data_IF_173822531352
#
_entry.id   IF_173822531352
#
_cell.length_a   1.000
_cell.length_b   1.000
_cell.length_c   1.000
_cell.angle_alpha   90.00
_cell.angle_beta   90.00
_cell.angle_gamma   90.00
#
_symmetry.space_group_name_H-M   'P 1'
#
loop_
_entity.id
_entity.type
_entity.pdbx_description
1 polymer ?
#
# COMPACT_ATOMS: atom_id res chain seq x y z
N UNK A 1 -41.63 -36.07 -37.30
CA UNK A 1 -41.87 -34.88 -37.77
C UNK A 1 -43.53 -35.32 -38.15
N UNK A 2 -44.50 -34.35 -37.47
CA UNK A 2 -46.21 -34.45 -37.66
C UNK A 2 -46.08 -33.63 -39.12
N UNK A 3 -46.94 -34.18 -39.66
CA UNK A 3 -47.74 -33.54 -41.33
C UNK A 3 -48.58 -32.45 -40.77
N UNK A 4 -48.05 -31.50 -40.70
CA UNK A 4 -48.89 -30.37 -41.09
C UNK A 4 -49.52 -30.10 -41.78
N UNK A 5 -51.03 -30.41 -41.61
CA UNK A 5 -52.55 -30.50 -42.58
C UNK A 5 -53.29 -29.39 -42.65
N UNK A 6 -53.03 -28.12 -41.66
CA UNK A 6 -54.08 -27.22 -41.97
C UNK A 6 -53.25 -25.57 -41.59
N UNK A 7 -53.81 -24.46 -41.86
CA UNK A 7 -52.80 -23.30 -41.58
C UNK A 7 -53.18 -23.24 -40.24
N UNK A 8 -53.88 -23.20 -39.46
CA UNK A 8 -53.74 -23.09 -37.91
C UNK A 8 -52.52 -24.22 -37.08
N UNK A 9 -52.25 -25.01 -37.84
CA UNK A 9 -51.70 -26.34 -37.18
C UNK A 9 -49.95 -25.31 -37.86
N UNK A 10 -49.89 -25.01 -38.56
CA UNK A 10 -48.62 -24.41 -38.94
C UNK A 10 -48.19 -23.40 -38.33
N UNK A 11 -49.15 -22.45 -37.96
CA UNK A 11 -49.39 -21.12 -36.71
C UNK A 11 -49.06 -21.39 -35.52
N UNK A 12 -49.34 -22.52 -35.02
CA UNK A 12 -48.53 -23.32 -33.92
C UNK A 12 -47.35 -23.45 -34.20
N UNK A 13 -47.06 -24.15 -34.61
CA UNK A 13 -46.30 -24.98 -35.36
C UNK A 13 -44.73 -24.25 -35.27
N UNK A 14 -45.54 -22.58 -36.13
CA UNK A 14 -44.35 -21.53 -35.98
C UNK A 14 -44.03 -21.12 -34.41
N UNK A 15 -45.20 -20.93 -33.92
CA UNK A 15 -44.82 -19.92 -32.74
C UNK A 15 -44.45 -21.22 -31.56
N UNK A 16 -44.53 -22.25 -31.47
CA UNK A 16 -43.37 -23.63 -30.47
C UNK A 16 -42.08 -23.51 -31.33
N UNK A 17 -41.80 -23.14 -32.20
CA UNK A 17 -39.93 -23.42 -33.03
C UNK A 17 -39.80 -22.04 -32.95
N UNK A 18 -40.36 -20.87 -32.85
CA UNK A 18 -40.05 -19.22 -32.52
C UNK A 18 -39.44 -19.33 -30.85
N UNK A 19 -40.66 -19.81 -29.95
CA UNK A 19 -40.42 -19.86 -28.69
C UNK A 19 -39.25 -20.82 -28.28
N UNK A 20 -39.22 -22.21 -29.10
CA UNK A 20 -37.82 -23.09 -28.72
C UNK A 20 -36.28 -22.14 -29.19
N UNK A 21 -36.52 -21.46 -30.65
CA UNK A 21 -35.13 -20.83 -30.87
C UNK A 21 -34.70 -19.62 -30.01
N UNK A 22 -35.67 -18.54 -29.25
CA UNK A 22 -36.27 -18.05 -28.38
C UNK A 22 -34.98 -18.24 -26.82
N UNK A 23 -36.03 -20.11 -26.51
CA UNK A 23 -35.18 -20.40 -25.38
C UNK A 23 -33.74 -20.72 -25.46
N UNK A 24 -33.89 -21.46 -26.80
CA UNK A 24 -32.58 -22.11 -27.11
C UNK A 24 -31.26 -21.19 -27.13
N UNK A 25 -31.51 -19.57 -27.60
CA UNK A 25 -30.64 -18.62 -27.98
C UNK A 25 -30.36 -18.14 -26.43
N UNK A 26 -31.10 -18.04 -25.35
CA UNK A 26 -31.24 -17.43 -23.82
C UNK A 26 -30.29 -18.22 -23.38
N UNK A 27 -30.45 -19.90 -24.06
CA UNK A 27 -29.65 -20.37 -22.74
C UNK A 27 -27.96 -20.35 -23.28
N UNK A 28 -27.66 -20.54 -25.46
CA UNK A 28 -26.72 -20.30 -25.69
C UNK A 28 -25.77 -18.92 -25.33
N UNK A 29 -26.61 -17.79 -25.01
CA UNK A 29 -25.87 -16.80 -24.03
C UNK A 29 -25.36 -17.00 -22.95
N UNK A 30 -26.12 -17.68 -22.03
CA UNK A 30 -25.76 -18.01 -21.02
C UNK A 30 -24.55 -18.45 -20.32
N UNK A 31 -24.39 -19.93 -21.03
CA UNK A 31 -23.51 -20.75 -21.08
C UNK A 31 -22.18 -20.17 -21.61
N UNK A 32 -22.31 -19.44 -23.01
CA UNK A 32 -21.14 -18.22 -23.51
C UNK A 32 -20.64 -17.10 -22.48
N UNK A 33 -21.77 -16.60 -21.78
CA UNK A 33 -21.29 -15.96 -20.34
C UNK A 33 -20.32 -16.38 -19.38
N UNK A 34 -20.70 -17.67 -19.14
CA UNK A 34 -20.42 -18.65 -17.81
C UNK A 34 -19.12 -18.78 -18.71
N UNK A 35 -18.74 -19.53 -19.42
CA UNK A 35 -17.45 -19.86 -20.49
C UNK A 35 -16.38 -18.40 -20.45
N UNK A 36 -16.69 -17.43 -21.13
CA UNK A 36 -16.40 -15.98 -20.73
C UNK A 36 -16.27 -15.39 -19.67
N UNK A 37 -16.35 -15.75 -18.60
CA UNK A 37 -16.33 -14.92 -17.32
C UNK A 37 -15.38 -16.05 -16.56
N UNK A 38 -15.45 -17.72 -17.29
CA UNK A 38 -14.51 -18.40 -16.19
C UNK A 38 -12.88 -18.48 -17.00
N UNK A 39 -12.87 -17.83 -18.21
CA UNK A 39 -11.38 -17.46 -18.46
C UNK A 39 -10.90 -16.32 -18.37
N UNK A 40 -11.69 -15.13 -18.00
CA UNK A 40 -11.05 -14.11 -17.48
C UNK A 40 -9.88 -13.83 -16.37
N UNK A 41 -8.74 -13.59 -16.70
CA UNK A 41 -7.81 -13.54 -15.71
C UNK A 41 -8.34 -13.10 -14.11
N UNK A 42 -8.75 -11.91 -14.31
CA UNK A 42 -9.92 -11.39 -12.59
C UNK A 42 -10.41 -12.78 -12.03
N UNK A 43 -11.25 -13.77 -12.75
CA UNK A 43 -11.49 -15.00 -11.46
C UNK A 43 -10.68 -15.41 -11.32
N UNK A 44 -9.59 -16.05 -12.07
CA UNK A 44 -8.45 -16.47 -11.25
C UNK A 44 -7.80 -15.79 -10.41
N UNK A 45 -7.30 -15.06 -10.28
CA UNK A 45 -7.02 -13.68 -9.38
C UNK A 45 -8.02 -13.72 -8.46
N UNK A 46 -9.08 -14.04 -8.52
CA UNK A 46 -9.84 -14.00 -7.30
C UNK A 46 -10.29 -15.29 -6.20
N UNK A 47 -10.01 -16.52 -7.02
CA UNK A 47 -9.90 -17.65 -6.51
C UNK A 47 -8.05 -17.61 -5.88
N UNK A 48 -7.59 -17.40 -6.38
CA UNK A 48 -6.00 -17.23 -5.82
C UNK A 48 -6.16 -16.48 -4.82
N UNK A 49 -6.16 -15.17 -4.73
CA UNK A 49 -6.90 -14.55 -3.69
C UNK A 49 -7.51 -15.23 -2.54
N UNK A 50 -8.56 -15.41 -3.04
CA UNK A 50 -9.07 -15.85 -1.64
C UNK A 50 -8.94 -17.35 -1.02
N UNK A 51 -8.41 -18.04 -1.93
CA UNK A 51 -7.06 -19.66 -1.23
C UNK A 51 -6.03 -18.97 -0.40
N UNK A 52 -4.93 -17.64 -0.89
CA UNK A 52 -4.76 -17.15 -0.05
C UNK A 52 -4.92 -16.78 1.56
N UNK A 53 -5.92 -15.81 1.03
CA UNK A 53 -6.87 -14.90 2.09
C UNK A 53 -7.21 -16.03 3.41
N UNK A 54 -7.63 -17.35 2.67
CA UNK A 54 -7.98 -18.39 4.09
C UNK A 54 -6.99 -19.27 4.66
N UNK A 55 -5.83 -19.02 3.78
CA UNK A 55 -4.80 -19.67 5.08
C UNK A 55 -4.07 -19.05 5.96
N UNK A 56 -3.87 -19.54 7.03
CA UNK A 56 -3.43 -18.79 7.95
C UNK A 56 -1.85 -18.38 7.99
N UNK A 57 -0.97 -19.28 7.58
CA UNK A 57 0.32 -19.31 7.28
C UNK A 57 0.66 -18.57 5.78
N UNK A 58 -0.04 -18.50 4.49
CA UNK A 58 0.15 -17.36 3.94
C UNK A 58 0.09 -16.30 4.01
N UNK A 59 -1.04 -16.05 4.78
CA UNK A 59 -1.27 -14.64 5.07
C UNK A 59 -0.23 -14.05 6.05
N UNK A 60 0.25 -15.22 7.13
CA UNK A 60 1.48 -14.33 7.88
C UNK A 60 2.84 -14.00 7.48
N UNK A 61 3.13 -15.21 6.29
CA UNK A 61 3.88 -14.49 4.87
C UNK A 61 3.54 -13.65 4.10
N UNK A 62 2.88 -13.19 3.76
CA UNK A 62 2.51 -12.11 2.80
C UNK A 62 2.36 -10.97 4.03
N UNK A 63 1.55 -10.73 5.03
CA UNK A 63 2.40 -9.76 6.01
C UNK A 63 4.42 -9.30 6.45
N UNK A 64 4.80 -10.57 6.84
CA UNK A 64 5.55 -10.54 6.65
C UNK A 64 6.73 -9.83 5.48
N UNK A 65 6.35 -10.66 4.19
CA UNK A 65 6.70 -10.00 3.22
C UNK A 65 6.69 -8.67 2.96
N UNK A 66 5.44 -8.34 3.39
CA UNK A 66 4.94 -7.01 2.89
C UNK A 66 5.54 -5.62 4.05
N UNK A 67 5.82 -6.53 5.10
CA UNK A 67 6.35 -5.31 5.97
C UNK A 67 7.81 -5.01 5.86
N UNK A 68 8.76 -6.24 5.33
CA UNK A 68 9.67 -6.42 4.27
C UNK A 68 9.97 -5.60 3.59
N UNK A 69 9.33 -5.70 2.79
CA UNK A 69 9.42 -4.53 1.23
C UNK A 69 9.24 -3.10 2.09
N UNK A 70 8.18 -2.58 2.54
CA UNK A 70 7.42 -1.76 3.03
C UNK A 70 8.61 -1.10 4.16
N UNK A 71 9.10 -1.66 4.61
CA UNK A 71 10.36 -1.29 5.95
C UNK A 71 11.84 -1.10 4.81
N UNK A 72 11.91 -1.76 3.78
CA UNK A 72 13.44 -1.72 3.02
C UNK A 72 13.32 -0.54 1.94
N UNK A 73 11.86 -0.37 1.93
CA UNK A 73 11.59 0.66 0.86
C UNK A 73 11.75 1.89 1.43
N UNK A 74 10.93 2.02 2.65
CA UNK A 74 11.26 3.60 3.82
C UNK A 74 13.31 3.66 4.04
N UNK A 75 13.53 2.59 4.10
CA UNK A 75 15.17 2.42 4.54
C UNK A 75 15.66 3.28 3.38
N UNK A 76 15.13 2.67 2.15
CA UNK A 76 15.80 2.87 0.61
C UNK A 76 15.47 4.62 0.89
N UNK A 77 14.57 4.94 1.11
CA UNK A 77 14.46 6.65 1.20
C UNK A 77 15.01 7.45 2.14
N UNK A 78 15.43 7.19 3.09
CA UNK A 78 15.64 7.42 4.67
C UNK A 78 17.48 7.44 4.33
N UNK A 79 17.77 5.96 3.91
CA UNK A 79 19.43 5.82 3.86
C UNK A 79 20.18 6.16 2.32
N UNK A 80 19.22 5.92 1.21
CA UNK A 80 20.15 5.81 0.00
C UNK A 80 19.38 7.29 -0.62
N UNK A 81 20.14 8.26 -0.51
CA UNK A 81 20.33 9.92 -0.19
C UNK A 81 20.34 10.36 -1.70
N UNK A 82 19.31 11.40 -2.33
CA UNK A 82 19.58 13.13 -2.79
C UNK A 82 18.49 12.23 -4.33
N UNK A 83 17.41 11.82 -4.02
CA UNK A 83 16.25 11.78 -4.94
C UNK A 83 15.43 13.10 -4.58
N UNK A 84 14.72 14.35 -5.83
CA UNK A 84 14.24 14.85 -5.66
C UNK A 84 12.76 14.57 -5.41
N UNK A 85 12.48 13.70 -4.32
CA UNK A 85 10.94 13.65 -4.35
C UNK A 85 10.56 14.23 -3.18
N UNK A 86 9.43 14.77 -3.40
CA UNK A 86 8.64 15.19 -2.04
C UNK A 86 8.18 14.87 -0.78
N UNK A 87 8.19 13.51 -1.03
CA UNK A 87 7.68 12.55 0.39
C UNK A 87 8.75 12.64 0.92
N UNK A 88 10.33 12.79 0.71
CA UNK A 88 11.36 12.73 1.67
C UNK A 88 11.37 14.07 2.82
N UNK A 89 11.26 15.45 1.80
CA UNK A 89 10.39 16.58 2.43
C UNK A 89 9.68 16.64 3.55
N UNK A 90 8.70 16.03 3.14
CA UNK A 90 7.31 15.39 4.01
C UNK A 90 7.79 15.31 5.46
N UNK A 91 8.17 13.48 5.46
CA UNK A 91 9.56 13.24 6.57
C UNK A 91 10.44 13.44 6.88
N UNK A 92 11.00 14.89 6.33
CA UNK A 92 12.21 15.18 7.02
C UNK A 92 11.57 16.38 7.72
N UNK A 93 10.22 16.95 7.32
CA UNK A 93 9.79 18.25 7.50
C UNK A 93 9.04 17.79 9.39
N UNK A 94 8.41 16.38 8.82
CA UNK A 94 7.61 15.73 10.31
C UNK A 94 8.86 15.67 11.35
N UNK A 95 9.76 15.04 11.07
CA UNK A 95 10.82 14.27 11.96
C UNK A 95 11.51 15.68 12.28
N UNK A 96 11.78 16.76 11.57
CA UNK A 96 12.74 17.74 12.09
C UNK A 96 11.64 18.92 13.23
N UNK A 97 10.31 18.69 13.02
CA UNK A 97 9.01 19.40 13.54
C UNK A 97 8.76 18.31 15.35
N UNK A 98 9.15 17.25 14.98
CA UNK A 98 8.96 16.45 16.16
C UNK A 98 10.02 16.82 17.13
N UNK A 99 11.28 16.70 16.45
CA UNK A 99 12.41 17.25 17.33
C UNK A 99 12.91 18.77 17.97
N UNK A 100 12.19 19.27 16.73
CA UNK A 100 11.60 20.88 17.40
C UNK A 100 10.90 21.11 18.42
N UNK A 101 9.47 20.63 18.55
CA UNK A 101 8.74 20.39 19.58
C UNK A 101 9.45 20.12 20.71
N UNK A 102 10.16 18.84 21.20
CA UNK A 102 10.56 18.05 21.79
C UNK A 102 11.81 19.20 22.54
N UNK A 103 12.24 19.63 21.72
CA UNK A 103 13.77 20.80 21.73
C UNK A 103 13.41 21.81 22.59
N UNK A 104 12.10 22.49 22.07
CA UNK A 104 11.24 23.90 22.51
C UNK A 104 10.49 23.50 23.84
N UNK A 105 10.38 22.18 24.45
CA UNK A 105 9.30 21.74 25.50
C UNK A 105 10.40 21.78 26.26
N UNK A 106 11.85 20.75 26.00
CA UNK A 106 13.10 20.58 27.34
C UNK A 106 14.47 20.82 26.67
N UNK A 107 14.25 22.01 27.32
CA UNK A 107 15.71 22.94 26.39
C UNK A 107 16.84 22.83 27.04
N UNK A 108 16.56 22.56 28.36
CA UNK A 108 17.87 21.95 29.23
C UNK A 108 18.31 19.97 29.11
N UNK A 109 17.64 19.46 28.47
CA UNK A 109 17.82 18.23 28.30
C UNK A 109 18.49 18.06 26.87
N UNK A 110 18.43 19.10 26.01
CA UNK A 110 19.31 19.52 24.75
C UNK A 110 20.23 20.01 24.99
N UNK A 111 20.51 20.76 25.91
CA UNK A 111 21.41 21.90 26.23
C UNK A 111 22.95 20.46 26.40
N UNK A 112 22.28 19.76 27.48
CA UNK A 112 23.01 18.34 27.98
C UNK A 112 23.84 17.55 27.15
N UNK A 113 22.44 17.23 25.89
CA UNK A 113 22.98 15.88 25.22
C UNK A 113 24.10 16.71 24.19
N UNK A 114 24.02 18.35 23.47
CA UNK A 114 24.61 18.82 23.01
C UNK A 114 25.74 19.19 23.57
N UNK A 115 26.07 19.26 25.05
CA UNK A 115 27.38 19.63 25.39
C UNK A 115 27.83 18.05 25.75
N UNK A 116 27.26 17.17 26.08
CA UNK A 116 28.02 16.08 25.74
C UNK A 116 28.39 15.83 24.25
N UNK A 117 27.79 15.22 23.25
CA UNK A 117 28.46 15.34 21.89
C UNK A 117 29.67 16.60 22.01
N UNK A 118 29.58 17.54 22.30
CA UNK A 118 30.66 18.50 21.86
C UNK A 118 32.03 18.57 22.97
N UNK A 119 31.74 18.04 24.16
CA UNK A 119 32.61 17.24 24.96
C UNK A 119 33.51 16.31 24.32
N UNK A 120 32.52 15.07 23.66
CA UNK A 120 33.36 14.03 22.66
C UNK A 120 34.43 14.43 22.05
N UNK A 121 33.58 15.71 21.05
CA UNK A 121 34.27 15.63 19.81
C UNK A 121 35.39 16.75 20.08
N UNK A 122 35.54 17.61 21.02
CA UNK A 122 36.67 19.08 21.66
C UNK A 122 37.23 18.52 23.16
N UNK A 123 37.85 17.50 23.11
CA UNK A 123 38.29 17.13 24.32
C UNK A 123 38.89 18.57 25.48
N UNK A 124 39.36 19.22 25.01
CA UNK A 124 40.02 20.53 25.45
C UNK A 124 39.52 22.10 25.24
N UNK A 125 38.81 22.58 26.09
CA UNK A 125 38.57 23.95 26.91
C UNK A 125 38.05 24.20 27.90
N UNK A 126 38.40 23.72 29.33
CA UNK A 126 37.51 24.60 30.64
C UNK A 126 37.81 25.40 30.38
N UNK A 127 36.85 26.42 30.63
CA UNK A 127 36.52 28.30 30.61
C UNK A 127 35.72 28.17 31.65
N UNK A 128 35.70 28.38 32.83
CA UNK A 128 35.32 29.05 33.70
C UNK A 128 34.77 30.22 33.14
N UNK A 129 33.54 30.53 32.36
CA UNK A 129 33.06 32.07 32.22
C UNK A 129 32.04 32.35 33.72
N UNK A 130 32.92 32.73 34.56
CA UNK A 130 32.43 33.62 36.00
C UNK A 130 32.36 35.06 35.63
N UNK A 131 31.12 35.57 35.90
CA UNK A 131 30.65 37.45 35.54
C UNK A 131 31.30 38.08 36.58
N UNK A 132 32.49 38.38 36.46
CA UNK A 132 33.45 39.78 36.30
C UNK A 132 34.67 39.86 35.77
N UNK A 133 34.36 41.06 34.88
CA UNK A 133 35.15 41.48 33.74
C UNK A 133 36.57 42.54 34.16
N UNK A 134 37.98 41.81 34.61
CA UNK A 134 39.25 42.00 34.34
C UNK A 134 40.05 40.86 33.76
N UNK A 135 40.72 41.32 32.64
CA UNK A 135 41.65 40.52 31.91
C UNK A 135 42.76 41.07 32.81
N UNK A 136 43.51 39.80 33.14
CA UNK A 136 45.30 39.88 33.62
C UNK A 136 46.04 38.79 33.00
N UNK A 137 46.67 39.81 31.92
CA UNK A 137 47.80 38.63 31.08
C UNK A 137 48.98 38.25 32.47
N UNK A 138 49.35 36.88 32.33
CA UNK A 138 50.80 36.66 33.06
C UNK A 138 51.49 35.11 31.65
#
# INVERSE_FOLDING_TARGET
MQKINSIAELEEAILQLETRQAHEAKMLRQQFHLAYSSIKPINLIKSTFKEVAESKELKDNIVNTSVGLGAGYLSKILFQGASKNPIKKLLGNVLMFGITNLVTKHPDTIKSVGQSFLKIINPHHGGEIDGNGKSEIK
#
